data_IF_088569731439
#
_entry.id   IF_088569731439
#
_cell.length_a   1.000
_cell.length_b   1.000
_cell.length_c   1.000
_cell.angle_alpha   90.00
_cell.angle_beta   90.00
_cell.angle_gamma   90.00
#
_symmetry.space_group_name_H-M   'P 1'
#
loop_
_entity.id
_entity.type
_entity.pdbx_description
1 polymer ?
#
# COMPACT_ATOMS: atom_id res chain seq x y z
N UNK A 1 4.23 5.96 -4.19
CA UNK A 1 4.62 5.23 -2.85
C UNK A 1 5.42 6.07 -1.86
N UNK A 2 4.72 6.89 -1.13
CA UNK A 2 5.55 7.17 -0.13
C UNK A 2 6.58 6.40 1.00
N UNK A 3 7.94 6.43 1.42
CA UNK A 3 8.79 5.81 1.70
C UNK A 3 8.51 5.59 3.07
N UNK A 4 7.75 5.47 3.53
CA UNK A 4 6.90 4.96 4.69
C UNK A 4 6.14 3.76 4.17
N UNK A 5 5.17 3.69 3.16
CA UNK A 5 4.61 2.98 2.71
C UNK A 5 5.73 1.86 2.00
N UNK A 6 6.49 2.16 0.96
CA UNK A 6 7.75 1.36 0.70
C UNK A 6 8.43 0.27 1.53
N UNK A 7 9.06 0.97 2.51
CA UNK A 7 9.36 -0.09 4.01
C UNK A 7 8.90 -0.71 4.74
N UNK A 8 7.93 0.01 4.69
CA UNK A 8 6.64 -1.46 5.77
C UNK A 8 5.97 -2.71 4.49
N UNK A 9 5.59 -1.84 3.81
CA UNK A 9 4.42 -3.05 3.04
C UNK A 9 5.56 -3.44 1.54
N UNK A 10 6.30 -3.32 1.17
CA UNK A 10 7.36 -3.48 -0.19
C UNK A 10 8.29 -4.01 0.27
N UNK A 11 8.90 -3.63 1.02
CA UNK A 11 10.79 -3.40 1.18
C UNK A 11 10.97 -5.01 1.63
N UNK A 12 11.37 -5.76 0.61
CA UNK A 12 12.05 -6.96 1.81
C UNK A 12 13.45 -7.93 0.68
N UNK A 13 14.04 -8.35 2.27
CA UNK A 13 15.03 -8.51 1.57
C UNK A 13 16.12 -9.85 1.93
N UNK A 14 17.06 -10.54 1.59
CA UNK A 14 17.50 -12.07 2.08
C UNK A 14 17.93 -11.92 3.71
N UNK A 15 18.02 -10.57 4.14
CA UNK A 15 18.53 -10.30 5.36
C UNK A 15 17.06 -10.92 6.14
N UNK A 16 16.20 -10.34 6.03
CA UNK A 16 14.55 -10.18 6.22
C UNK A 16 14.42 -11.94 6.27
N UNK A 17 14.49 -12.54 5.47
CA UNK A 17 14.24 -13.95 5.20
C UNK A 17 14.96 -14.71 6.32
N UNK A 18 15.80 -14.45 6.65
CA UNK A 18 16.46 -15.08 7.72
C UNK A 18 15.93 -14.78 9.26
N UNK A 19 15.06 -14.09 9.29
CA UNK A 19 14.08 -13.76 10.81
C UNK A 19 13.17 -14.16 10.79
N UNK A 20 12.54 -13.86 9.76
CA UNK A 20 10.67 -14.03 9.06
C UNK A 20 10.60 -15.08 7.89
N UNK A 21 9.65 -15.27 7.84
CA UNK A 21 8.77 -16.05 6.85
C UNK A 21 9.20 -15.44 5.10
N UNK A 22 9.70 -16.69 4.61
CA UNK A 22 9.97 -16.01 3.05
C UNK A 22 8.46 -14.86 2.57
N UNK A 23 9.03 -14.24 1.90
CA UNK A 23 8.26 -13.31 1.20
C UNK A 23 9.64 -12.96 -0.01
N UNK A 24 9.17 -12.19 -1.03
CA UNK A 24 9.21 -11.78 -1.99
C UNK A 24 9.26 -10.38 -2.10
N UNK A 25 9.59 -9.39 -2.77
CA UNK A 25 9.63 -7.88 -2.74
C UNK A 25 8.73 -7.44 -3.75
N UNK A 26 8.71 -8.31 -5.44
CA UNK A 26 8.16 -7.83 -6.10
C UNK A 26 6.67 -8.56 -5.68
N UNK A 27 6.30 -9.59 -5.36
CA UNK A 27 5.14 -9.91 -4.95
C UNK A 27 4.32 -8.74 -3.71
N UNK A 28 5.31 -8.25 -3.14
CA UNK A 28 4.37 -7.03 -1.98
C UNK A 28 4.71 -6.15 -2.44
N UNK A 29 5.03 -5.91 -3.75
CA UNK A 29 4.89 -4.62 -4.77
C UNK A 29 3.51 -4.75 -5.51
N UNK A 30 3.34 -6.14 -6.15
CA UNK A 30 2.20 -6.69 -6.46
C UNK A 30 1.27 -6.63 -5.89
N UNK A 31 0.92 -6.78 -4.20
CA UNK A 31 -0.05 -7.08 -3.11
C UNK A 31 -0.46 -5.69 -3.03
N UNK A 32 0.37 -4.69 -3.09
CA UNK A 32 -0.12 -3.20 -3.02
C UNK A 32 -0.87 -2.22 -4.17
N UNK A 33 0.03 -2.89 -5.11
CA UNK A 33 -0.57 -2.40 -6.42
C UNK A 33 -2.20 -3.25 -6.91
N UNK A 34 -2.29 -4.15 -7.18
CA UNK A 34 -3.25 -5.31 -6.97
C UNK A 34 -4.41 -4.64 -5.94
N UNK A 35 -4.54 -4.65 -4.69
CA UNK A 35 -5.32 -3.97 -3.76
C UNK A 35 -5.89 -2.82 -3.86
N UNK A 36 -4.40 -1.86 -4.77
CA UNK A 36 -5.06 -0.30 -4.76
C UNK A 36 -6.47 -0.46 -6.10
N UNK A 37 -5.58 -1.15 -7.17
CA UNK A 37 -6.55 -1.33 -8.36
C UNK A 37 -8.28 -1.86 -8.37
N UNK A 38 -7.99 -2.78 -7.51
CA UNK A 38 -8.87 -3.49 -7.06
C UNK A 38 -9.89 -2.55 -6.24
N UNK A 39 -9.57 -1.47 -5.50
CA UNK A 39 -10.38 -0.89 -4.93
C UNK A 39 -11.01 0.08 -5.36
N UNK A 40 -9.92 0.65 -6.26
CA UNK A 40 -10.24 1.96 -7.26
C UNK A 40 -11.77 1.48 -8.20
N UNK A 41 -11.47 -0.36 -8.91
CA UNK A 41 -12.42 -0.54 -9.62
C UNK A 41 -13.86 -1.01 -8.94
N UNK A 42 -13.81 -1.07 -7.62
CA UNK A 42 -15.10 -1.40 -6.54
C UNK A 42 -15.44 0.01 -5.87
N UNK A 43 -14.79 1.23 -6.00
CA UNK A 43 -15.28 1.91 -5.47
C UNK A 43 -16.22 3.17 -5.93
N UNK A 44 -16.70 2.22 -7.20
CA UNK A 44 -18.03 2.47 -7.55
C UNK A 44 -19.45 2.57 -7.26
N UNK A 45 -19.50 1.40 -6.50
CA UNK A 45 -20.53 0.70 -5.17
C UNK A 45 -20.83 1.84 -4.36
N UNK A 46 -19.71 2.70 -3.97
CA UNK A 46 -19.54 2.78 -2.28
C UNK A 46 -19.31 4.15 -2.20
N UNK A 47 -21.07 5.15 -2.11
CA UNK A 47 -20.63 6.72 -2.14
C UNK A 47 -19.62 7.05 -1.01
N UNK A 48 -19.16 6.19 -0.06
CA UNK A 48 -18.85 6.64 1.13
C UNK A 48 -16.97 7.00 0.98
N UNK A 49 -16.31 5.79 -0.65
CA UNK A 49 -15.29 5.55 -0.36
C UNK A 49 -14.34 6.69 -1.18
N UNK A 50 -15.04 8.32 -1.50
CA UNK A 50 -14.49 8.67 -2.55
C UNK A 50 -14.36 10.20 -2.12
N UNK A 51 -14.04 10.33 -1.03
CA UNK A 51 -14.29 11.71 -0.20
C UNK A 51 -13.18 12.50 -0.44
N UNK A 52 -13.64 13.68 -1.40
CA UNK A 52 -12.31 14.81 -1.46
C UNK A 52 -10.97 14.38 -2.36
N UNK A 53 -11.35 12.86 -3.65
CA UNK A 53 -10.23 12.72 -4.09
C UNK A 53 -9.15 11.36 -3.29
N UNK A 54 -9.81 11.05 -1.90
CA UNK A 54 -8.88 9.89 -1.08
C UNK A 54 -9.74 8.83 -1.41
N UNK A 55 -8.93 7.65 -1.49
CA UNK A 55 -9.55 6.36 -1.65
C UNK A 55 -8.79 6.03 -0.25
N UNK A 56 -9.35 4.76 0.81
CA UNK A 56 -9.16 4.47 1.68
C UNK A 56 -9.11 2.34 1.20
N UNK A 57 -7.97 1.80 1.45
CA UNK A 57 -7.70 0.37 1.13
C UNK A 57 -7.48 -0.36 2.06
N UNK A 58 -7.23 -1.58 1.87
CA UNK A 58 -7.23 -2.52 2.80
C UNK A 58 -6.14 -3.80 2.26
N UNK A 59 -5.06 -3.87 3.00
CA UNK A 59 -4.31 -5.21 2.52
C UNK A 59 -3.62 -5.87 3.65
N UNK A 60 -3.39 -7.22 3.41
CA UNK A 60 -2.90 -7.92 4.29
C UNK A 60 -1.26 -8.00 3.90
N UNK A 61 -0.39 -7.69 4.69
CA UNK A 61 0.93 -8.22 4.70
C UNK A 61 1.58 -8.23 6.03
N UNK A 62 2.63 -8.88 5.83
CA UNK A 62 3.79 -9.39 6.95
C UNK A 62 4.55 -8.61 7.21
N UNK A 63 4.46 -7.62 8.42
CA UNK A 63 5.49 -6.26 8.69
C UNK A 63 6.41 -6.90 9.14
N UNK A 64 7.44 -5.90 8.64
CA UNK A 64 8.69 -6.16 8.69
C UNK A 64 9.64 -5.30 9.83
N UNK A 65 9.28 -6.05 10.67
CA UNK A 65 9.58 -5.46 12.25
C UNK A 65 10.43 -6.34 12.59
N UNK A 66 10.98 -7.63 11.89
CA UNK A 66 12.41 -8.65 12.67
C UNK A 66 11.36 -9.67 13.34
N UNK A 67 10.27 -9.42 13.54
CA UNK A 67 9.98 -10.63 14.26
C UNK A 67 8.39 -11.66 13.99
N UNK A 68 7.13 -10.70 12.88
CA UNK A 68 6.05 -10.99 12.91
C UNK A 68 6.01 -12.25 12.10
N UNK A 69 5.12 -13.17 12.05
CA UNK A 69 5.17 -14.21 11.30
C UNK A 69 4.52 -14.31 10.71
N UNK A 70 2.71 -13.70 10.95
CA UNK A 70 1.53 -13.60 10.44
C UNK A 70 1.57 -12.73 9.51
N UNK A 71 0.26 -12.26 8.37
CA UNK A 71 0.05 -11.32 8.15
C UNK A 71 -1.18 -10.07 8.63
N UNK A 72 -0.66 -9.23 8.69
CA UNK A 72 -1.74 -7.93 9.38
C UNK A 72 -2.09 -7.29 8.44
N UNK A 73 -3.69 -6.89 8.91
CA UNK A 73 -4.32 -5.72 7.74
C UNK A 73 -3.40 -4.26 7.72
N UNK A 74 -3.50 -3.53 6.63
CA UNK A 74 -2.93 -2.53 6.98
C UNK A 74 -3.76 -1.84 5.77
N UNK A 75 -4.35 -0.44 6.56
CA UNK A 75 -4.93 0.49 5.71
C UNK A 75 -4.10 1.63 5.28
N UNK A 76 -4.28 1.67 3.79
CA UNK A 76 -3.55 2.39 2.84
C UNK A 76 -4.16 3.83 2.29
N UNK A 77 -4.12 4.87 2.24
CA UNK A 77 -4.36 6.02 1.77
C UNK A 77 -4.04 6.17 0.12
N UNK A 78 -4.79 6.14 -1.14
CA UNK A 78 -4.26 6.53 -2.02
C UNK A 78 -4.98 7.91 -2.51
N UNK A 79 -4.39 8.79 -3.10
CA UNK A 79 -4.72 10.43 -3.55
C UNK A 79 -4.30 10.45 -4.97
N UNK A 80 -5.27 11.27 -5.50
CA UNK A 80 -4.46 11.78 -6.81
C UNK A 80 -4.62 13.22 -6.99
N UNK A 81 -3.72 13.49 -7.81
CA UNK A 81 -3.27 15.18 -7.59
C UNK A 81 -2.28 15.34 -8.78
N UNK A 82 -1.97 16.62 -9.09
CA UNK A 82 -1.28 17.18 -10.41
C UNK A 82 -0.08 16.64 -10.33
N UNK A 83 1.14 16.24 -11.10
CA UNK A 83 2.27 15.80 -11.20
C UNK A 83 3.14 17.02 -11.29
N UNK A 84 4.29 17.12 -11.54
CA UNK A 84 5.56 18.55 -12.29
C UNK A 84 5.00 19.17 -13.52
N UNK A 85 4.10 18.46 -14.16
CA UNK A 85 4.00 18.55 -15.61
C UNK A 85 2.50 18.37 -15.61
N UNK A 86 1.61 18.85 -14.79
CA UNK A 86 0.21 18.65 -14.60
C UNK A 86 -0.69 17.19 -14.75
N UNK A 87 -0.04 16.07 -14.97
CA UNK A 87 -0.11 14.68 -15.10
C UNK A 87 -0.72 14.16 -13.93
N UNK A 88 -1.52 13.33 -14.09
CA UNK A 88 -2.19 13.16 -13.02
C UNK A 88 -1.71 12.05 -12.04
N UNK A 89 -0.93 12.11 -11.29
CA UNK A 89 -0.34 11.05 -10.19
C UNK A 89 -1.04 10.53 -8.85
N UNK A 90 -1.12 9.04 -8.72
CA UNK A 90 -1.49 8.50 -8.11
C UNK A 90 -0.31 8.15 -6.52
N UNK A 91 -0.68 8.78 -5.29
CA UNK A 91 0.06 8.52 -4.12
C UNK A 91 -0.35 7.87 -3.80
N UNK A 92 0.24 7.01 -2.74
CA UNK A 92 0.29 5.49 -2.01
C UNK A 92 0.35 6.09 -0.68
N UNK A 93 -0.15 5.98 0.36
CA UNK A 93 0.44 6.46 1.71
C UNK A 93 -0.08 6.24 2.88
N UNK A 94 0.08 6.49 4.25
CA UNK A 94 -0.46 5.95 5.19
C UNK A 94 -1.79 7.36 5.64
N UNK A 95 -2.86 6.58 6.38
CA UNK A 95 -3.56 7.76 6.41
C UNK A 95 -3.45 8.82 7.35
N UNK A 96 -2.02 8.49 8.06
CA UNK A 96 -1.81 9.81 9.12
C UNK A 96 -0.65 10.85 8.40
N UNK A 97 -0.39 10.07 6.95
CA UNK A 97 0.31 10.70 5.95
C UNK A 97 0.03 12.30 5.36
N UNK A 98 0.32 13.22 5.55
CA UNK A 98 -0.43 14.29 4.55
C UNK A 98 0.64 14.63 2.95
#
# INVERSE_FOLDING_TARGET
>A
LTSAVWADCVAWTDGDNQKMPFQDQSGRLYDVLFMAAFAIQTSEDSSDRLLYGVLLYELYRVPRDGFSTEAKPVTLKLIIGPGDHGEPVLTILFPNED
#
